data_IF_519334313035
#
_entry.id   IF_519334313035
#
_cell.length_a   1.000
_cell.length_b   1.000
_cell.length_c   1.000
_cell.angle_alpha   90.00
_cell.angle_beta   90.00
_cell.angle_gamma   90.00
#
_symmetry.space_group_name_H-M   'P 1'
#
loop_
_entity.id
_entity.type
_entity.pdbx_description
1 polymer ?
#
# COMPACT_ATOMS: atom_id res chain seq x y z
N UNK A 1 24.48 -4.00 -16.50
CA UNK A 1 24.00 -3.55 -15.42
C UNK A 1 22.72 -4.28 -15.66
N UNK A 2 22.14 -5.04 -14.49
CA UNK A 2 20.92 -6.10 -14.07
C UNK A 2 19.80 -5.22 -14.03
N UNK A 3 19.03 -5.29 -14.84
CA UNK A 3 17.63 -5.06 -14.16
C UNK A 3 16.94 -6.10 -13.67
N UNK A 4 16.08 -6.24 -12.06
CA UNK A 4 15.38 -6.57 -11.92
C UNK A 4 14.06 -6.19 -11.55
N UNK A 5 13.34 -7.35 -12.04
CA UNK A 5 11.64 -6.76 -11.20
C UNK A 5 11.19 -7.66 -10.72
N UNK A 6 10.11 -7.28 -9.26
CA UNK A 6 10.12 -8.68 -8.39
C UNK A 6 8.97 -7.83 -8.19
N UNK A 7 7.97 -8.79 -8.29
CA UNK A 7 6.33 -8.83 -7.62
C UNK A 7 5.77 -9.42 -6.22
N UNK A 8 6.01 -9.11 -5.28
CA UNK A 8 5.97 -9.98 -3.78
C UNK A 8 4.44 -9.55 -3.61
N UNK A 9 3.27 -10.52 -4.09
CA UNK A 9 1.78 -10.82 -3.47
C UNK A 9 1.38 -12.07 -3.60
N UNK A 10 0.58 -12.31 -2.89
CA UNK A 10 0.07 -13.72 -2.18
C UNK A 10 1.07 -14.42 -1.73
N UNK A 11 1.34 -15.82 -1.90
CA UNK A 11 2.08 -16.59 -1.18
C UNK A 11 3.41 -16.57 -2.17
N UNK A 12 3.95 -16.49 -3.19
CA UNK A 12 4.43 -15.98 -4.53
C UNK A 12 5.04 -14.54 -4.29
N UNK A 13 6.97 -14.64 -4.53
CA UNK A 13 7.35 -13.45 -5.09
C UNK A 13 7.81 -13.74 -6.66
N UNK A 14 7.11 -13.39 -7.42
CA UNK A 14 7.73 -13.50 -8.99
C UNK A 14 8.60 -12.70 -9.26
N UNK A 15 9.75 -13.22 -10.41
CA UNK A 15 10.93 -12.18 -10.14
C UNK A 15 11.49 -11.90 -11.62
N UNK A 16 12.07 -11.20 -11.96
CA UNK A 16 12.15 -11.08 -13.77
C UNK A 16 13.76 -10.25 -13.88
N UNK A 17 14.46 -11.22 -14.43
CA UNK A 17 15.93 -10.48 -14.53
C UNK A 17 16.63 -9.64 -16.04
N UNK A 18 16.68 -9.18 -16.43
CA UNK A 18 17.75 -8.86 -18.12
C UNK A 18 19.15 -8.91 -17.36
N UNK A 19 20.24 -9.27 -17.49
CA UNK A 19 21.06 -10.11 -17.47
C UNK A 19 22.44 -8.07 -18.45
N UNK A 20 23.16 -8.26 -18.12
CA UNK A 20 24.24 -6.94 -18.78
C UNK A 20 24.07 -7.16 -20.24
N UNK A 21 24.16 -8.74 -20.83
CA UNK A 21 24.03 -9.27 -21.86
C UNK A 21 22.73 -8.79 -22.47
N UNK A 22 21.49 -8.85 -21.92
CA UNK A 22 20.39 -8.55 -22.34
C UNK A 22 20.24 -10.13 -22.38
N UNK A 23 20.34 -11.20 -21.66
CA UNK A 23 19.28 -12.38 -21.55
C UNK A 23 18.35 -12.47 -20.20
N UNK A 24 17.51 -12.89 -20.76
CA UNK A 24 16.55 -13.25 -19.69
C UNK A 24 16.41 -14.11 -18.72
N UNK A 25 16.19 -14.46 -17.17
CA UNK A 25 16.13 -15.14 -16.45
C UNK A 25 14.91 -15.08 -15.38
N UNK A 26 14.53 -15.36 -14.77
CA UNK A 26 13.15 -15.73 -14.10
C UNK A 26 13.43 -16.65 -13.02
N UNK A 27 12.54 -16.39 -11.78
CA UNK A 27 13.07 -17.64 -10.71
C UNK A 27 11.40 -16.80 -9.70
N UNK A 28 10.75 -17.38 -9.21
CA UNK A 28 9.67 -17.77 -8.18
C UNK A 28 10.10 -18.31 -6.85
N UNK A 29 9.82 -17.88 -5.48
CA UNK A 29 10.29 -17.74 -4.50
C UNK A 29 9.24 -17.46 -3.70
N UNK A 30 8.77 -18.01 -2.55
CA UNK A 30 7.64 -17.97 -1.83
C UNK A 30 8.16 -16.40 -1.10
N UNK A 31 6.49 -15.82 -1.23
CA UNK A 31 6.56 -14.38 -0.34
C UNK A 31 7.03 -13.98 1.33
N UNK A 32 7.30 -15.50 1.90
CA UNK A 32 8.27 -15.39 2.56
C UNK A 32 9.69 -15.73 3.12
N UNK A 33 10.10 -15.46 2.14
CA UNK A 33 11.69 -15.50 1.65
C UNK A 33 12.47 -16.61 2.29
N UNK A 34 11.43 -17.82 1.38
CA UNK A 34 12.20 -19.23 1.97
C UNK A 34 12.00 -20.06 0.40
N UNK A 35 13.17 -20.85 0.89
CA UNK A 35 13.09 -21.66 -0.54
C UNK A 35 12.54 -23.58 0.12
N UNK A 36 11.48 -23.68 -0.21
CA UNK A 36 11.30 -24.81 0.70
C UNK A 36 11.59 -26.18 -0.20
N UNK A 37 12.12 -27.07 -0.04
CA UNK A 37 12.80 -28.33 -0.40
C UNK A 37 12.09 -29.59 -0.38
N UNK A 38 12.35 -30.69 -0.49
CA UNK A 38 12.35 -32.04 -0.24
C UNK A 38 13.35 -32.63 -0.11
N UNK A 39 13.47 -33.39 1.54
CA UNK A 39 14.35 -34.20 1.58
C UNK A 39 13.90 -35.51 1.10
N UNK A 40 15.08 -36.18 0.41
CA UNK A 40 15.47 -37.81 0.19
C UNK A 40 15.85 -38.50 0.97
N UNK A 41 16.97 -37.64 1.59
CA UNK A 41 17.62 -38.58 2.75
C UNK A 41 18.37 -37.47 3.98
N UNK A 42 18.23 -37.72 4.91
CA UNK A 42 19.26 -36.95 5.85
C UNK A 42 20.19 -38.23 6.90
N UNK A 43 21.16 -38.08 6.76
CA UNK A 43 22.32 -38.63 7.45
C UNK A 43 23.49 -37.91 8.15
N UNK A 44 24.19 -38.27 9.18
CA UNK A 44 25.02 -37.80 9.55
C UNK A 44 25.79 -36.19 9.25
N UNK A 45 24.77 -35.04 9.55
CA UNK A 45 24.68 -33.96 9.17
C UNK A 45 24.86 -33.80 7.18
N UNK A 46 24.65 -34.62 6.41
CA UNK A 46 24.26 -34.14 5.32
C UNK A 46 22.42 -34.67 5.11
N UNK A 47 22.31 -33.21 4.24
CA UNK A 47 20.64 -34.01 3.74
C UNK A 47 20.66 -33.77 2.08
N UNK A 48 19.96 -34.80 1.20
CA UNK A 48 20.27 -34.88 0.12
C UNK A 48 18.83 -34.33 -0.26
N UNK A 49 18.56 -33.72 -1.14
CA UNK A 49 17.65 -32.46 -1.64
C UNK A 49 17.22 -32.66 -2.95
N UNK A 50 16.26 -32.47 -3.43
CA UNK A 50 15.54 -32.54 -4.62
C UNK A 50 14.40 -30.60 -4.83
N UNK A 51 14.99 -30.64 -6.01
CA UNK A 51 14.20 -29.19 -6.88
C UNK A 51 14.82 -27.89 -6.57
N UNK A 52 16.39 -27.86 -5.84
CA UNK A 52 17.14 -26.47 -5.94
C UNK A 52 17.38 -26.60 -7.47
N UNK A 53 17.42 -25.23 -7.89
CA UNK A 53 18.43 -24.90 -9.17
C UNK A 53 19.86 -24.97 -8.83
N UNK A 54 20.24 -25.48 -10.36
CA UNK A 54 22.21 -25.39 -10.14
C UNK A 54 22.78 -24.28 -9.80
N UNK A 55 23.61 -24.37 -9.21
CA UNK A 55 24.04 -22.87 -8.11
C UNK A 55 25.86 -23.27 -8.35
N UNK A 56 26.43 -22.05 -8.50
CA UNK A 56 28.11 -21.86 -7.67
C UNK A 56 28.30 -22.98 -6.31
N UNK A 57 28.79 -23.20 -6.64
CA UNK A 57 29.26 -24.34 -5.08
C UNK A 57 29.12 -24.00 -3.96
N UNK A 58 29.68 -22.58 -3.69
CA UNK A 58 29.73 -21.52 -2.55
C UNK A 58 28.32 -21.15 -2.58
N UNK A 59 27.79 -20.69 -3.20
CA UNK A 59 26.48 -20.03 -2.83
C UNK A 59 25.62 -20.56 -2.18
N UNK A 60 25.34 -21.53 -2.03
CA UNK A 60 24.26 -22.24 -0.47
C UNK A 60 25.38 -22.54 0.65
N UNK A 61 26.59 -21.78 0.85
CA UNK A 61 27.04 -21.41 1.68
C UNK A 61 26.74 -20.36 2.70
N UNK A 62 26.19 -20.31 4.31
CA UNK A 62 25.52 -19.49 5.20
C UNK A 62 23.97 -19.27 5.04
N UNK A 63 23.45 -20.11 4.33
CA UNK A 63 21.61 -20.46 4.31
C UNK A 63 21.26 -21.25 5.64
N UNK A 64 20.45 -20.55 6.03
CA UNK A 64 19.33 -21.29 7.48
C UNK A 64 18.44 -22.31 6.77
N UNK A 65 18.88 -23.91 7.11
CA UNK A 65 18.17 -24.57 7.27
C UNK A 65 17.14 -24.45 8.06
N UNK A 66 16.08 -24.78 8.06
CA UNK A 66 14.57 -24.60 9.05
C UNK A 66 13.86 -25.78 8.85
N UNK A 67 13.60 -26.83 10.00
CA UNK A 67 12.80 -27.98 9.82
C UNK A 67 12.67 -28.06 11.47
N UNK A 68 10.79 -28.47 11.74
CA UNK A 68 10.60 -29.13 12.77
C UNK A 68 10.93 -27.85 14.35
N UNK A 69 10.77 -26.74 13.82
CA UNK A 69 11.26 -25.43 14.65
C UNK A 69 13.17 -25.58 15.07
N UNK A 70 13.99 -25.93 14.77
CA UNK A 70 15.07 -26.30 14.86
C UNK A 70 15.70 -25.74 13.30
N UNK A 71 16.76 -25.29 13.43
CA UNK A 71 17.54 -24.34 12.62
C UNK A 71 19.58 -24.75 12.40
N UNK A 72 19.77 -24.69 11.58
CA UNK A 72 20.89 -25.29 11.05
C UNK A 72 21.36 -24.54 10.09
N UNK A 73 22.92 -24.35 10.00
CA UNK A 73 23.61 -23.62 9.10
C UNK A 73 23.98 -24.29 7.81
N UNK A 74 23.86 -24.36 6.65
CA UNK A 74 24.69 -25.22 5.47
C UNK A 74 26.38 -24.42 5.48
N UNK A 75 26.46 -25.68 5.21
CA UNK A 75 27.74 -25.35 5.11
C UNK A 75 28.43 -25.33 3.70
N UNK A 76 27.70 -25.75 3.16
CA UNK A 76 28.03 -25.70 1.29
C UNK A 76 26.84 -26.96 0.78
N UNK A 77 27.14 -27.78 -0.48
CA UNK A 77 26.61 -27.93 -1.35
C UNK A 77 27.17 -29.06 -2.71
N UNK A 78 27.29 -30.16 -2.48
CA UNK A 78 27.94 -31.54 -3.33
C UNK A 78 26.84 -32.27 -4.12
N UNK A 79 26.69 -31.62 -5.27
CA UNK A 79 25.35 -32.43 -5.96
C UNK A 79 24.62 -32.00 -5.86
N UNK A 80 23.46 -32.84 -5.42
CA UNK A 80 22.04 -32.40 -4.69
C UNK A 80 22.08 -32.59 -3.05
N UNK A 81 23.19 -32.82 -2.20
CA UNK A 81 23.69 -32.78 -0.80
C UNK A 81 24.16 -31.58 -0.17
N UNK A 82 23.23 -31.10 0.91
CA UNK A 82 23.65 -29.93 1.45
C UNK A 82 24.54 -30.76 2.72
N UNK A 83 25.36 -29.64 3.23
CA UNK A 83 26.23 -29.80 4.39
C UNK A 83 26.21 -28.97 5.41
N UNK A 84 25.79 -29.54 6.15
CA UNK A 84 24.85 -28.79 7.28
C UNK A 84 26.05 -28.67 9.00
N UNK A 85 26.03 -28.09 9.78
CA UNK A 85 26.87 -27.57 10.95
C UNK A 85 26.60 -28.87 12.33
N UNK A 86 25.33 -28.98 12.14
CA UNK A 86 24.92 -30.29 12.87
C UNK A 86 23.51 -31.26 12.30
N UNK A 87 23.64 -32.36 12.77
CA UNK A 87 22.33 -33.30 12.57
C UNK A 87 20.75 -32.56 12.98
N UNK A 88 19.55 -32.96 12.43
CA UNK A 88 18.44 -32.58 13.08
C UNK A 88 17.92 -33.67 13.60
N UNK A 89 17.69 -33.09 14.61
CA UNK A 89 16.78 -34.50 15.83
C UNK A 89 15.81 -35.23 15.06
N UNK A 90 15.25 -35.17 14.20
CA UNK A 90 14.38 -35.70 13.46
C UNK A 90 14.34 -35.71 12.22
N UNK A 91 15.06 -36.36 11.19
CA UNK A 91 14.97 -36.38 9.55
C UNK A 91 13.43 -35.85 9.11
N UNK A 92 14.13 -34.14 8.51
CA UNK A 92 12.86 -33.45 8.11
C UNK A 92 12.35 -34.10 7.07
N UNK A 93 11.06 -34.19 6.38
CA UNK A 93 10.68 -34.44 5.17
C UNK A 93 10.68 -33.30 3.90
N UNK A 94 10.56 -32.08 4.64
CA UNK A 94 10.85 -30.51 4.25
C UNK A 94 11.64 -29.69 4.74
N UNK A 95 12.47 -29.24 3.77
CA UNK A 95 13.46 -28.00 4.16
C UNK A 95 13.18 -27.04 4.05
N UNK A 96 13.04 -25.97 5.08
CA UNK A 96 13.33 -24.56 4.25
C UNK A 96 14.65 -24.03 4.33
N UNK A 97 14.67 -23.55 3.49
CA UNK A 97 16.13 -22.91 3.36
C UNK A 97 15.91 -21.31 3.12
N UNK A 98 16.49 -20.81 3.97
CA UNK A 98 16.31 -18.96 3.92
C UNK A 98 17.96 -18.27 4.48
N UNK A 99 18.09 -17.51 4.02
CA UNK A 99 19.02 -16.08 4.13
C UNK A 99 18.51 -15.24 5.24
N UNK A 100 16.97 -15.29 6.16
CA UNK A 100 16.88 -14.17 6.15
C UNK A 100 16.19 -12.71 5.67
N UNK A 101 16.61 -13.02 4.27
CA UNK A 101 16.20 -11.78 3.72
C UNK A 101 14.53 -11.79 3.46
N UNK A 102 13.80 -10.25 2.55
CA UNK A 102 13.35 -10.39 2.05
C UNK A 102 12.90 -11.11 0.47
N UNK A 103 11.96 -11.37 0.31
CA UNK A 103 11.89 -12.67 -0.62
C UNK A 103 12.18 -11.43 -2.24
N UNK A 104 12.13 -10.40 -2.49
CA UNK A 104 12.46 -9.76 -3.39
C UNK A 104 14.74 -9.88 -3.55
N UNK A 105 15.27 -9.73 -2.39
CA UNK A 105 16.45 -9.78 -2.35
C UNK A 105 16.90 -11.17 -2.59
N UNK A 106 16.07 -12.20 -2.05
CA UNK A 106 16.48 -13.66 -2.31
C UNK A 106 16.04 -14.21 -3.75
N UNK A 107 15.16 -13.65 -4.66
CA UNK A 107 15.11 -13.39 -5.40
C UNK A 107 15.93 -13.11 -7.01
N UNK A 108 17.07 -11.99 -6.25
CA UNK A 108 17.90 -11.35 -7.04
C UNK A 108 18.97 -12.12 -6.88
N UNK A 109 19.51 -12.55 -5.70
CA UNK A 109 20.48 -13.72 -5.30
C UNK A 109 20.51 -14.79 -6.02
N UNK A 110 19.11 -15.27 -6.66
CA UNK A 110 19.06 -16.58 -7.40
C UNK A 110 19.24 -16.19 -8.69
N UNK A 111 18.62 -14.69 -9.23
CA UNK A 111 18.94 -14.58 -10.72
C UNK A 111 20.22 -13.95 -11.19
N UNK A 112 20.98 -13.58 -9.47
CA UNK A 112 22.30 -13.04 -10.38
C UNK A 112 23.16 -14.09 -9.75
N UNK A 113 23.26 -15.29 -9.08
CA UNK A 113 24.16 -16.46 -8.73
C UNK A 113 25.07 -15.90 -7.53
N UNK A 114 24.22 -14.59 -6.48
CA UNK A 114 25.42 -13.86 -5.93
C UNK A 114 25.22 -14.42 -4.76
N UNK A 115 26.21 -15.18 -4.03
CA UNK A 115 26.17 -15.83 -2.96
C UNK A 115 25.36 -14.74 -1.83
N UNK A 116 24.70 -15.77 -0.43
CA UNK A 116 24.59 -14.69 1.10
C UNK A 116 25.68 -13.86 1.70
N UNK A 117 25.12 -12.84 1.43
CA UNK A 117 26.06 -11.49 2.24
C UNK A 117 27.42 -11.36 1.31
N UNK A 118 27.37 -11.82 0.05
CA UNK A 118 28.16 -11.32 -0.54
C UNK A 118 27.46 -10.26 -1.57
N UNK A 119 28.36 -8.82 -1.72
CA UNK A 119 27.86 -8.03 -2.49
C UNK A 119 27.36 -8.03 -4.19
N UNK A 120 26.08 -7.38 -3.64
CA UNK A 120 25.37 -7.87 -5.22
C UNK A 120 26.26 -7.23 -6.67
N UNK A 121 26.25 -7.47 -7.78
CA UNK A 121 26.60 -6.61 -8.93
C UNK A 121 26.04 -5.19 -8.96
N UNK A 122 26.34 -4.59 -10.03
CA UNK A 122 25.40 -3.16 -10.24
C UNK A 122 24.17 -3.84 -10.61
N UNK A 123 23.12 -3.12 -9.69
CA UNK A 123 21.57 -3.87 -10.05
C UNK A 123 21.04 -2.57 -10.23
N UNK A 124 19.61 -2.09 -11.51
CA UNK A 124 18.26 -1.38 -11.30
C UNK A 124 17.21 -2.60 -10.84
N UNK A 125 16.69 -2.03 -9.78
CA UNK A 125 15.41 -3.41 -9.20
C UNK A 125 14.16 -2.44 -9.22
N UNK A 126 13.06 -2.96 -9.81
CA UNK A 126 11.71 -2.61 -9.86
C UNK A 126 11.31 -3.30 -8.53
N UNK A 127 10.24 -2.86 -8.12
CA UNK A 127 9.54 -3.58 -6.26
C UNK A 127 7.83 -3.25 -6.91
N UNK A 128 7.01 -4.30 -6.97
CA UNK A 128 5.84 -4.16 -6.44
C UNK A 128 5.09 -5.08 -5.66
N UNK A 129 4.40 -4.87 -5.06
CA UNK A 129 3.83 -5.49 -3.34
C UNK A 129 2.74 -5.26 -2.66
N UNK A 130 1.97 -6.08 -2.02
CA UNK A 130 0.50 -6.05 -1.70
C UNK A 130 1.05 -6.14 -0.15
N UNK A 131 2.28 -5.75 0.03
CA UNK A 131 2.49 -5.25 1.76
C UNK A 131 1.51 -4.57 1.95
N UNK A 132 1.19 -3.32 2.16
CA UNK A 132 0.38 -2.61 2.59
C UNK A 132 -1.16 -3.11 2.51
N UNK A 133 -1.74 -3.55 1.28
CA UNK A 133 -2.56 -3.69 1.64
C UNK A 133 -3.21 -5.31 2.32
N UNK A 134 -2.26 -6.17 2.55
CA UNK A 134 -2.23 -7.06 3.55
C UNK A 134 -2.10 -6.83 4.40
N UNK A 135 -1.36 -5.82 5.01
CA UNK A 135 -1.58 -5.13 6.31
C UNK A 135 -2.65 -4.48 6.75
N UNK A 136 -3.31 -3.60 5.54
CA UNK A 136 -4.73 -3.40 6.34
C UNK A 136 -6.14 -4.41 6.70
N UNK A 137 -5.89 -5.35 5.43
CA UNK A 137 -6.87 -6.43 5.76
C UNK A 137 -6.41 -7.04 7.34
N UNK A 138 -5.58 -7.71 7.20
CA UNK A 138 -4.77 -8.10 8.77
C UNK A 138 -4.71 -7.40 9.93
N UNK A 139 -5.28 -6.26 10.09
CA UNK A 139 -4.83 -5.09 10.79
C UNK A 139 -3.49 -5.06 11.28
N UNK A 140 -2.02 -5.09 10.42
CA UNK A 140 -1.08 -5.45 11.28
C UNK A 140 -0.27 -4.17 10.56
N UNK A 141 -0.80 -2.90 11.08
CA UNK A 141 -0.17 -1.71 11.05
C UNK A 141 0.45 -0.99 11.89
N UNK A 142 0.89 0.18 12.09
CA UNK A 142 1.49 1.15 13.06
C UNK A 142 0.23 1.53 13.71
N UNK A 143 0.58 1.64 15.49
CA UNK A 143 -0.39 2.33 16.56
C UNK A 143 -0.45 3.58 15.84
N UNK A 144 -1.28 4.51 15.62
CA UNK A 144 -1.89 5.93 15.68
C UNK A 144 -2.28 6.68 16.20
N UNK A 145 -2.05 7.69 16.36
CA UNK A 145 -2.69 9.15 16.73
C UNK A 145 -3.01 9.89 15.62
N UNK A 146 -4.35 10.32 15.72
CA UNK A 146 -4.82 11.31 15.14
C UNK A 146 -5.17 12.61 15.46
N UNK A 147 -4.42 13.82 15.23
CA UNK A 147 -4.35 15.49 15.13
C UNK A 147 -5.33 16.01 14.25
N UNK A 148 -6.29 16.18 15.36
CA UNK A 148 -7.40 17.12 14.30
C UNK A 148 -7.72 18.36 14.51
N UNK A 149 -8.54 19.48 14.29
CA UNK A 149 -8.69 20.30 14.50
C UNK A 149 -10.00 20.34 15.99
N UNK A 150 -10.03 20.77 16.86
CA UNK A 150 -10.98 20.47 17.61
C UNK A 150 -12.49 20.97 17.64
N UNK A 151 -13.06 20.32 17.97
CA UNK A 151 -14.95 19.68 17.99
C UNK A 151 -14.92 19.11 16.28
N UNK A 152 -14.08 18.74 15.86
CA UNK A 152 -13.96 17.21 15.21
C UNK A 152 -13.36 16.49 14.98
N UNK A 153 -13.28 15.74 16.08
CA UNK A 153 -12.38 14.55 17.08
C UNK A 153 -13.31 13.08 16.41
N UNK A 154 -14.46 13.30 16.28
CA UNK A 154 -15.58 11.79 15.85
C UNK A 154 -15.70 12.35 14.42
N UNK A 155 -15.75 12.91 13.53
CA UNK A 155 -16.09 13.04 12.50
C UNK A 155 -15.24 11.69 11.53
N UNK A 156 -14.02 11.32 11.80
CA UNK A 156 -13.40 9.90 11.02
C UNK A 156 -14.82 8.64 11.17
N UNK A 157 -14.94 8.81 12.71
CA UNK A 157 -15.58 8.14 13.51
C UNK A 157 -17.57 7.84 13.11
N UNK A 158 -17.89 9.13 12.60
CA UNK A 158 -19.37 9.39 11.77
C UNK A 158 -19.25 9.04 10.30
N UNK A 159 -18.42 9.61 10.00
CA UNK A 159 -18.15 9.20 8.52
C UNK A 159 -18.46 10.41 7.58
N UNK A 160 -19.11 9.80 6.21
CA UNK A 160 -19.84 9.93 5.27
C UNK A 160 -21.64 9.75 5.53
N UNK A 161 -21.80 9.02 6.65
CA UNK A 161 -23.33 8.54 6.57
C UNK A 161 -23.67 7.19 5.37
N UNK A 162 -23.38 7.09 4.84
CA UNK A 162 -22.94 6.34 3.22
C UNK A 162 -23.04 4.28 4.58
N UNK A 163 -23.90 3.81 3.65
CA UNK A 163 -24.37 2.66 4.28
C UNK A 163 -23.95 1.24 3.84
N UNK A 164 -23.25 1.09 4.06
CA UNK A 164 -22.70 -0.67 2.97
C UNK A 164 -23.81 -1.56 2.51
N UNK A 165 -24.60 -1.97 3.76
CA UNK A 165 -25.83 -1.98 3.40
C UNK A 165 -27.28 -1.16 3.57
N UNK A 166 -27.56 -1.05 2.18
CA UNK A 166 -29.01 -0.11 2.44
C UNK A 166 -29.81 -0.39 3.34
N UNK A 167 -30.09 -2.00 3.18
CA UNK A 167 -31.53 -2.74 3.86
C UNK A 167 -31.43 -3.25 5.31
N UNK A 168 -30.17 -3.13 5.47
CA UNK A 168 -29.44 -3.98 6.62
C UNK A 168 -29.87 -3.11 7.97
N UNK A 169 -30.90 -3.52 8.55
CA UNK A 169 -31.55 -3.05 10.28
C UNK A 169 -30.87 -2.61 11.48
N UNK A 170 -29.80 -2.94 10.99
CA UNK A 170 -28.34 -2.54 12.37
C UNK A 170 -27.36 -2.21 11.06
N UNK A 171 -27.27 -1.12 11.91
CA UNK A 171 -25.70 -0.38 10.95
C UNK A 171 -24.68 -0.78 11.57
N UNK A 172 -23.64 -1.44 11.03
CA UNK A 172 -22.33 -1.77 11.46
C UNK A 172 -21.14 -0.74 10.89
N UNK A 173 -20.54 0.16 12.67
CA UNK A 173 -19.51 0.78 12.18
C UNK A 173 -18.36 0.91 11.14
N UNK A 174 -18.37 1.51 10.85
CA UNK A 174 -16.65 1.53 9.78
C UNK A 174 -15.54 1.28 10.65
N UNK A 175 -14.76 0.59 10.24
CA UNK A 175 -13.26 0.54 11.14
C UNK A 175 -12.80 2.10 10.86
N UNK A 176 -12.26 2.10 11.95
CA UNK A 176 -10.52 3.06 12.39
C UNK A 176 -9.70 2.53 12.25
N UNK A 177 -8.37 3.22 11.92
CA UNK A 177 -6.88 2.87 11.56
C UNK A 177 -6.26 3.79 12.72
N UNK A 178 -6.56 4.34 13.55
CA UNK A 178 -6.30 5.38 14.86
C UNK A 178 -6.67 4.72 16.39
N UNK A 179 -6.00 4.47 17.28
CA UNK A 179 -6.31 4.06 18.86
C UNK A 179 -6.30 5.48 19.76
N UNK A 180 -6.26 6.55 19.08
CA UNK A 180 -6.02 8.43 20.03
C UNK A 180 -6.52 9.35 18.87
N UNK A 181 -7.35 9.77 19.71
CA UNK A 181 -7.60 11.08 18.83
C UNK A 181 -7.22 12.50 19.79
N UNK A 182 -6.39 13.22 19.43
CA UNK A 182 -6.13 14.78 19.53
C UNK A 182 -6.81 15.65 18.99
N UNK A 183 -7.69 16.59 19.76
CA UNK A 183 -8.00 17.42 19.01
C UNK A 183 -7.33 18.52 18.84
N UNK A 184 -6.38 19.55 18.00
CA UNK A 184 -5.55 20.68 18.36
C UNK A 184 -7.02 21.61 18.30
N UNK A 185 -6.06 22.60 19.23
CA UNK A 185 -6.85 24.33 19.44
C UNK A 185 -5.89 24.88 18.51
N UNK A 186 -6.87 25.18 16.96
CA UNK A 186 -6.46 26.05 16.23
C UNK A 186 -7.66 26.48 15.24
N UNK A 187 -7.97 27.44 14.94
CA UNK A 187 -8.99 27.30 13.26
C UNK A 187 -8.23 28.25 12.21
N UNK A 188 -8.51 28.01 11.04
CA UNK A 188 -8.63 28.52 9.75
C UNK A 188 -9.89 28.88 8.90
N UNK A 189 -9.79 29.57 8.94
CA UNK A 189 -11.51 30.19 7.84
C UNK A 189 -11.43 29.46 6.67
N UNK A 190 -12.38 29.21 6.01
CA UNK A 190 -12.50 28.76 4.71
C UNK A 190 -12.01 29.76 3.16
N UNK A 191 -11.41 31.42 3.87
CA UNK A 191 -10.16 31.91 3.27
C UNK A 191 -8.75 32.19 3.42
N UNK A 192 -8.90 31.17 4.28
CA UNK A 192 -7.45 30.93 5.27
C UNK A 192 -6.63 31.89 6.15
N UNK A 193 -7.79 32.43 6.27
CA UNK A 193 -7.24 32.99 7.28
C UNK A 193 -7.55 32.59 8.90
N UNK A 194 -6.34 33.19 9.64
CA UNK A 194 -6.18 32.64 11.04
C UNK A 194 -7.38 33.10 11.77
N UNK A 195 -8.54 32.10 12.66
CA UNK A 195 -9.58 32.81 13.38
C UNK A 195 -8.71 32.13 14.86
N UNK A 196 -8.35 31.08 15.37
CA UNK A 196 -8.11 31.17 16.33
C UNK A 196 -5.90 30.21 16.02
N UNK A 197 -5.07 30.86 16.84
CA UNK A 197 -3.29 30.76 16.24
C UNK A 197 -3.46 29.00 17.40
N UNK A 198 -2.71 28.60 16.59
CA UNK A 198 -2.43 27.18 17.10
C UNK A 198 -1.77 27.39 18.51
N UNK A 199 -2.21 26.96 19.60
CA UNK A 199 -1.57 26.57 20.96
C UNK A 199 -0.93 25.35 20.94
N UNK A 200 0.42 25.59 20.82
CA UNK A 200 1.77 24.95 20.94
C UNK A 200 1.84 24.01 22.13
N UNK A 201 1.46 24.88 22.90
CA UNK A 201 1.53 24.24 24.61
C UNK A 201 1.13 23.27 24.82
N UNK A 202 -0.24 23.44 24.89
CA UNK A 202 -1.52 22.27 25.09
C UNK A 202 -1.14 21.41 23.40
N UNK A 203 -0.98 21.22 22.55
CA UNK A 203 -0.72 20.24 21.39
C UNK A 203 0.67 19.80 22.47
N UNK A 204 1.69 20.39 22.55
CA UNK A 204 2.87 19.16 23.16
C UNK A 204 2.47 18.46 24.29
N UNK A 205 1.57 18.81 24.99
CA UNK A 205 1.53 18.40 26.18
C UNK A 205 0.54 17.07 26.24
N UNK A 206 -0.39 16.89 25.18
CA UNK A 206 -1.13 16.21 24.11
C UNK A 206 -0.26 15.17 23.96
N UNK A 207 0.68 15.80 23.07
CA UNK A 207 1.03 14.81 22.29
C UNK A 207 2.58 13.88 23.19
N UNK A 208 2.51 14.51 24.21
CA UNK A 208 3.60 13.36 25.21
C UNK A 208 2.57 12.51 25.86
N UNK A 209 1.18 12.68 26.46
CA UNK A 209 0.15 11.68 26.58
C UNK A 209 -0.21 10.37 26.09
N UNK A 210 0.29 10.99 24.30
CA UNK A 210 0.00 9.89 23.38
C UNK A 210 1.35 8.63 23.90
N UNK A 211 2.35 9.52 23.56
CA UNK A 211 3.59 8.86 23.44
C UNK A 211 4.11 7.67 24.71
N UNK A 212 3.52 8.49 25.68
CA UNK A 212 3.28 7.43 27.14
C UNK A 212 2.39 6.46 26.78
N UNK A 213 1.60 6.20 26.07
CA UNK A 213 1.14 5.15 25.33
C UNK A 213 1.19 4.35 24.93
N UNK A 214 2.60 4.18 24.06
CA UNK A 214 3.48 4.05 23.04
C UNK A 214 3.02 4.13 21.96
N UNK A 215 2.08 4.92 21.44
CA UNK A 215 1.61 5.01 20.54
C UNK A 215 2.81 6.10 19.40
N UNK A 216 3.67 5.70 18.25
CA UNK A 216 4.68 6.59 17.92
C UNK A 216 4.39 7.36 16.39
N UNK A 217 3.02 6.96 15.70
CA UNK A 217 2.91 7.36 14.72
C UNK A 217 1.37 8.40 14.14
N UNK A 218 1.57 9.32 13.86
CA UNK A 218 0.73 10.59 13.79
C UNK A 218 0.33 10.78 12.51
N UNK A 219 -1.11 10.66 12.75
CA UNK A 219 -1.57 11.54 11.23
C UNK A 219 -2.38 13.20 11.66
N UNK A 220 -1.80 13.54 10.51
CA UNK A 220 -2.42 15.30 11.35
C UNK A 220 -3.48 15.58 10.15
N UNK A 221 -4.69 16.45 10.44
CA UNK A 221 -5.93 16.68 9.12
C UNK A 221 -6.43 17.80 9.93
N UNK A 222 -5.84 18.88 9.41
CA UNK A 222 -6.40 20.44 9.96
C UNK A 222 -7.58 20.78 9.03
N UNK A 223 -8.60 21.90 9.59
CA UNK A 223 -9.72 22.21 9.00
C UNK A 223 -9.34 23.04 8.09
N UNK A 224 -9.58 23.41 6.37
CA UNK A 224 -8.71 24.77 5.36
C UNK A 224 -7.53 24.02 5.02
N UNK A 225 -6.77 23.21 6.02
CA UNK A 225 -5.04 23.35 5.67
C UNK A 225 -4.83 22.65 4.48
N UNK A 226 -5.70 22.81 3.35
CA UNK A 226 -5.89 23.18 1.92
C UNK A 226 -5.50 24.39 1.49
N UNK A 227 -5.92 25.55 2.04
CA UNK A 227 -5.90 27.06 1.67
C UNK A 227 -4.90 27.57 2.69
N UNK A 228 -4.53 26.74 3.88
CA UNK A 228 -3.93 27.23 4.41
C UNK A 228 -2.68 26.64 5.77
N UNK A 229 -1.93 25.28 4.85
CA UNK A 229 -1.29 24.32 5.43
C UNK A 229 -0.50 24.62 6.43
N UNK A 230 0.25 25.80 7.05
CA UNK A 230 1.05 26.64 7.87
C UNK A 230 0.83 26.03 9.39
N UNK A 231 -0.15 25.94 10.04
CA UNK A 231 -0.48 24.91 11.49
C UNK A 231 -0.52 23.47 10.73
N UNK A 232 -1.01 22.97 9.98
CA UNK A 232 -0.44 21.84 10.10
C UNK A 232 0.58 21.50 9.75
N UNK A 233 1.42 21.90 9.09
CA UNK A 233 3.02 22.08 9.20
C UNK A 233 3.73 22.25 10.49
N UNK A 234 3.51 23.17 10.94
CA UNK A 234 4.09 23.10 12.34
C UNK A 234 3.29 22.29 13.23
N UNK A 235 2.32 22.00 13.30
CA UNK A 235 1.65 20.33 13.99
C UNK A 235 3.22 19.34 13.62
N UNK A 236 2.87 19.29 12.55
CA UNK A 236 4.15 17.97 12.39
C UNK A 236 5.66 18.49 12.39
N UNK A 237 6.12 19.55 12.57
CA UNK A 237 7.15 19.97 12.77
C UNK A 237 7.37 19.52 14.57
N UNK A 238 6.34 19.64 15.18
CA UNK A 238 6.16 19.67 16.56
C UNK A 238 6.19 18.49 17.05
N UNK A 239 5.61 17.50 16.47
CA UNK A 239 5.08 16.13 16.80
C UNK A 239 6.64 15.71 16.47
N UNK A 240 7.21 15.74 15.17
CA UNK A 240 8.19 14.96 15.23
C UNK A 240 9.40 15.33 16.26
N UNK A 241 9.28 17.04 16.27
CA UNK A 241 10.58 17.19 17.80
C UNK A 241 10.35 16.80 18.95
N UNK A 242 8.96 16.19 19.49
CA UNK A 242 8.46 15.54 20.32
C UNK A 242 8.74 13.90 20.97
N UNK A 243 9.07 13.60 19.97
CA UNK A 243 9.56 12.15 19.54
C UNK A 243 8.49 11.24 18.60
N UNK A 244 7.32 11.32 18.01
CA UNK A 244 7.37 10.64 16.62
C UNK A 244 7.98 10.51 15.68
N UNK A 245 7.91 8.99 15.77
CA UNK A 245 8.88 8.34 14.85
C UNK A 245 8.62 8.51 12.93
N UNK A 246 6.90 8.67 12.97
CA UNK A 246 6.44 8.93 11.66
C UNK A 246 5.02 9.84 11.90
N UNK A 247 5.39 11.27 11.01
CA UNK A 247 4.47 12.20 11.02
C UNK A 247 3.93 12.50 9.47
N UNK A 248 2.22 12.13 9.29
CA UNK A 248 2.25 12.02 8.17
C UNK A 248 1.01 13.72 8.33
N UNK A 249 1.30 14.67 7.59
CA UNK A 249 0.61 15.71 7.60
C UNK A 249 -0.42 15.50 6.27
N UNK A 250 -1.78 15.34 5.85
CA UNK A 250 -2.96 15.73 5.08
C UNK A 250 -2.83 16.43 4.02
N UNK A 251 -1.82 17.62 4.53
CA UNK A 251 -1.51 18.62 3.21
C UNK A 251 -0.78 18.75 2.27
N UNK A 252 0.53 17.54 2.69
CA UNK A 252 1.33 17.31 2.03
C UNK A 252 0.76 16.43 1.15
N UNK A 253 0.28 15.22 1.63
CA UNK A 253 -0.13 14.07 0.87
C UNK A 253 -1.65 14.06 0.02
N UNK A 254 -2.67 15.18 0.39
CA UNK A 254 -3.82 14.88 0.05
C UNK A 254 -4.18 16.32 0.19
N UNK A 255 -3.51 17.75 -0.63
CA UNK A 255 -4.44 18.80 -0.27
C UNK A 255 -5.57 19.24 -1.23
N UNK A 256 -7.06 18.23 -0.90
CA UNK A 256 -8.03 18.57 -1.10
C UNK A 256 -9.34 19.62 -0.36
N UNK A 257 -9.90 19.85 -0.18
CA UNK A 257 -11.06 20.63 0.46
C UNK A 257 -11.86 19.79 1.23
N UNK A 258 -12.28 18.48 1.34
CA UNK A 258 -12.87 17.47 1.95
C UNK A 258 -11.99 17.10 3.10
N UNK A 259 -12.35 17.58 4.35
CA UNK A 259 -11.39 17.23 5.61
C UNK A 259 -11.35 15.40 5.93
N UNK A 260 -12.80 15.07 5.81
CA UNK A 260 -13.08 13.52 5.86
C UNK A 260 -12.12 12.55 5.30
N UNK A 261 -12.43 12.91 3.95
CA UNK A 261 -11.31 11.84 3.05
C UNK A 261 -9.89 11.97 2.98
N UNK A 262 -9.34 13.52 3.73
CA UNK A 262 -8.10 13.40 3.83
C UNK A 262 -7.40 13.22 5.28
N UNK A 263 -8.30 12.99 6.41
CA UNK A 263 -8.03 12.68 7.19
C UNK A 263 -7.96 10.82 6.99
N UNK A 264 -9.02 10.13 6.44
CA UNK A 264 -9.09 9.20 6.59
C UNK A 264 -8.14 8.83 5.36
N UNK A 265 -7.10 9.24 4.45
CA UNK A 265 -5.79 9.20 3.70
C UNK A 265 -4.62 9.29 4.65
N UNK A 266 -4.35 10.40 5.57
CA UNK A 266 -3.43 10.92 6.73
C UNK A 266 -2.80 9.41 7.40
N UNK A 267 -4.37 9.20 7.64
CA UNK A 267 -4.58 8.00 8.72
C UNK A 267 -3.99 6.68 8.12
N UNK A 268 -4.49 6.15 7.35
CA UNK A 268 -4.06 5.47 5.99
C UNK A 268 -2.97 4.82 6.42
N UNK A 269 -2.27 6.15 5.38
CA UNK A 269 -0.98 6.26 5.12
C UNK A 269 0.14 6.19 6.55
N UNK A 270 -0.09 6.69 7.50
CA UNK A 270 0.63 6.48 8.53
C UNK A 270 0.64 5.63 9.43
N UNK A 271 -0.60 4.56 9.08
CA UNK A 271 -0.47 3.10 9.55
C UNK A 271 0.08 2.01 8.96
N UNK A 272 0.14 2.62 7.53
CA UNK A 272 1.15 1.51 6.73
C UNK A 272 2.41 1.82 6.53
N UNK A 273 2.93 3.19 6.78
CA UNK A 273 4.20 3.91 6.78
C UNK A 273 5.54 2.84 7.67
N UNK A 274 5.09 2.29 8.60
CA UNK A 274 5.59 1.55 9.21
C UNK A 274 6.14 0.14 8.69
N UNK A 275 5.16 -0.97 8.51
CA UNK A 275 4.68 -2.41 7.72
C UNK A 275 6.01 -1.85 6.49
N UNK A 276 5.33 -0.94 5.42
CA UNK A 276 5.76 -0.82 4.42
C UNK A 276 7.64 -0.59 4.01
N UNK A 277 7.83 0.75 5.08
CA UNK A 277 9.34 0.95 5.37
C UNK A 277 10.13 0.23 5.80
N UNK A 278 10.06 -1.12 6.70
CA UNK A 278 10.36 -2.09 7.11
C UNK A 278 10.80 -2.84 5.86
N UNK A 279 9.80 -2.94 4.83
CA UNK A 279 10.00 -4.27 3.54
C UNK A 279 11.15 -3.47 3.00
N UNK A 280 10.89 -2.05 2.59
CA UNK A 280 11.72 -1.41 1.59
C UNK A 280 13.35 -1.36 2.38
N UNK A 281 13.56 -0.75 3.51
CA UNK A 281 14.66 -0.83 4.08
C UNK A 281 15.30 -2.23 3.70
N UNK A 282 14.36 -3.36 4.27
CA UNK A 282 15.15 -4.78 4.33
C UNK A 282 15.27 -5.20 3.00
N UNK A 283 14.78 -4.77 1.84
CA UNK A 283 15.42 -4.96 0.49
C UNK A 283 16.13 -3.73 0.06
N UNK A 284 16.71 -2.67 0.17
CA UNK A 284 17.36 -1.61 -0.07
C UNK A 284 19.05 -1.60 0.96
N UNK A 285 19.16 -2.44 2.36
CA UNK A 285 19.96 -2.52 2.65
C UNK A 285 21.18 -3.68 1.73
N UNK A 286 20.32 -5.01 1.63
CA UNK A 286 21.44 -5.87 0.95
C UNK A 286 21.84 -5.58 -0.46
N UNK A 287 20.49 -4.86 -1.73
CA UNK A 287 20.93 -4.44 -2.86
C UNK A 287 21.32 -3.06 -2.75
N UNK A 288 21.05 -2.21 -2.17
CA UNK A 288 22.20 -0.66 -2.36
C UNK A 288 20.81 0.27 -2.31
N UNK A 289 20.67 0.90 -2.10
CA UNK A 289 19.57 2.00 -1.72
C UNK A 289 19.54 2.95 -3.32
N UNK A 290 20.47 3.10 -3.64
CA UNK A 290 20.42 4.18 -4.75
C UNK A 290 20.11 2.62 -6.10
N UNK A 291 19.91 1.66 -5.77
CA UNK A 291 19.90 0.44 -6.84
C UNK A 291 18.10 0.11 -7.00
N UNK A 292 17.49 0.86 -5.68
CA UNK A 292 15.93 0.33 -5.94
C UNK A 292 15.30 1.16 -6.09
N UNK A 293 14.66 1.18 -7.61
CA UNK A 293 13.57 2.09 -7.39
C UNK A 293 12.23 1.51 -7.44
N UNK A 294 11.81 1.82 -5.90
CA UNK A 294 9.78 1.51 -5.93
C UNK A 294 9.30 1.88 -6.90
N UNK A 295 8.10 1.11 -7.71
CA UNK A 295 7.21 1.72 -8.50
C UNK A 295 5.75 1.32 -7.83
N UNK A 296 5.59 2.03 -6.93
CA UNK A 296 3.82 2.05 -6.24
C UNK A 296 2.49 2.41 -7.57
N UNK A 297 2.11 0.97 -8.22
CA UNK A 297 1.21 1.21 -9.17
C UNK A 297 0.32 1.91 -8.36
N UNK A 298 -0.27 3.27 -8.41
CA UNK A 298 -0.99 4.29 -7.62
C UNK A 298 -2.29 3.90 -9.34
N UNK A 299 -4.05 4.08 -8.24
CA UNK A 299 -5.18 3.41 -9.16
C UNK A 299 -4.99 4.61 -10.46
N UNK A 300 -4.55 5.56 -10.67
CA UNK A 300 -4.75 6.26 -11.46
C UNK A 300 -4.30 5.84 -13.35
N UNK A 301 -3.74 4.71 -13.29
CA UNK A 301 -3.03 3.95 -14.26
C UNK A 301 -2.07 4.85 -14.82
N UNK A 302 -1.51 5.39 -14.25
CA UNK A 302 -0.29 6.35 -14.11
C UNK A 302 0.63 6.32 -13.48
N UNK A 303 1.93 5.28 -13.73
CA UNK A 303 3.29 4.51 -13.01
C UNK A 303 3.83 6.66 -12.65
N UNK A 304 4.07 7.42 -11.46
CA UNK A 304 4.74 8.93 -11.46
C UNK A 304 6.43 8.43 -11.96
N UNK A 305 7.21 9.10 -12.88
CA UNK A 305 8.13 9.31 -13.36
C UNK A 305 9.37 8.92 -11.96
N UNK A 306 10.41 8.07 -11.94
CA UNK A 306 11.07 7.51 -10.78
C UNK A 306 12.38 8.70 -10.36
N UNK A 307 11.73 9.89 -10.11
CA UNK A 307 12.75 10.84 -9.70
C UNK A 307 12.30 11.13 -8.56
N UNK A 308 11.29 10.72 -7.86
CA UNK A 308 11.10 11.50 -6.01
C UNK A 308 11.77 10.41 -5.14
N UNK A 309 12.74 10.53 -4.70
CA UNK A 309 13.11 9.69 -3.31
C UNK A 309 12.52 9.90 -1.74
N UNK A 310 11.10 10.75 -2.32
CA UNK A 310 9.91 10.74 -0.75
C UNK A 310 9.15 9.91 -1.22
N UNK A 311 8.71 9.17 -0.49
CA UNK A 311 8.12 7.97 -0.95
C UNK A 311 6.92 8.19 0.15
N UNK A 312 5.86 8.39 -0.29
CA UNK A 312 4.62 8.41 0.42
C UNK A 312 3.48 6.62 0.52
N UNK A 313 3.33 5.96 1.37
CA UNK A 313 2.85 4.85 1.09
C UNK A 313 1.33 4.90 0.36
N UNK A 314 0.80 6.16 -0.07
CA UNK A 314 -0.78 6.25 -0.27
C UNK A 314 -0.55 5.74 -1.84
N UNK A 315 0.66 5.83 -2.39
CA UNK A 315 0.97 5.34 -3.96
C UNK A 315 0.34 3.47 -3.67
N UNK A 316 0.12 2.98 -2.47
CA UNK A 316 -0.08 1.60 -2.43
C UNK A 316 -1.68 1.29 -1.58
N UNK A 317 -2.12 2.18 -1.20
CA UNK A 317 -3.41 2.63 -0.76
C UNK A 317 -4.71 2.10 -1.58
N UNK A 318 -5.58 1.40 -1.90
CA UNK A 318 -6.99 1.43 -2.18
C UNK A 318 -7.96 2.70 -1.64
N UNK A 319 -7.77 4.00 -1.38
CA UNK A 319 -8.20 4.97 -1.20
C UNK A 319 -9.74 4.94 -2.57
N UNK A 320 -10.53 4.13 -2.37
CA UNK A 320 -11.97 4.03 -2.97
C UNK A 320 -11.79 2.95 -3.70
N UNK A 321 -13.15 2.29 -3.77
CA UNK A 321 -12.91 1.02 -4.35
C UNK A 321 -12.14 0.37 -5.44
N UNK A 322 -11.62 -0.27 -6.13
CA UNK A 322 -10.64 -1.15 -6.59
C UNK A 322 -9.59 -0.61 -7.00
N UNK A 323 -8.84 -1.08 -6.92
CA UNK A 323 -7.08 -1.21 -6.77
C UNK A 323 -7.15 -2.79 -6.63
N UNK A 324 -6.65 -3.51 -8.02
CA UNK A 324 -6.63 -4.50 -8.08
C UNK A 324 -5.21 -4.19 -8.63
N UNK A 325 -4.12 -4.81 -7.80
CA UNK A 325 -2.29 -4.52 -8.37
C UNK A 325 -2.19 -5.62 -9.65
N UNK A 326 -2.36 -5.20 -10.92
CA UNK A 326 -2.02 -6.65 -11.99
C UNK A 326 -0.24 -6.21 -12.25
N UNK A 327 0.58 -7.22 -11.49
CA UNK A 327 1.79 -7.46 -11.26
C UNK A 327 2.53 -7.53 -12.73
N UNK A 328 0.87 -7.64 -13.58
CA UNK A 328 2.13 -8.04 -15.12
C UNK A 328 2.73 -7.21 -15.76
N UNK A 329 2.12 -5.72 -15.85
CA UNK A 329 2.71 -4.75 -16.10
C UNK A 329 3.72 -4.20 -15.84
N UNK A 330 4.51 -4.79 -14.51
CA UNK A 330 5.70 -4.15 -13.45
C UNK A 330 7.25 -5.26 -14.75
N UNK A 331 6.36 -6.23 -15.06
CA UNK A 331 7.28 -7.56 -15.69
C UNK A 331 7.64 -7.18 -17.24
N UNK A 332 6.54 -6.97 -18.12
CA UNK A 332 6.70 -6.77 -19.12
C UNK A 332 6.15 -5.03 -19.83
N UNK A 333 7.05 -4.08 -19.93
CA UNK A 333 6.70 -2.79 -20.32
C UNK A 333 6.79 -2.46 -22.09
N UNK A 334 6.57 -3.52 -22.65
CA UNK A 334 6.74 -3.48 -24.04
C UNK A 334 5.74 -4.86 -24.89
N UNK A 335 5.15 -5.47 -24.55
CA UNK A 335 3.86 -5.97 -25.55
C UNK A 335 2.76 -5.57 -25.09
N UNK A 336 1.77 -5.07 -26.40
CA UNK A 336 0.86 -4.55 -25.79
C UNK A 336 -0.29 -5.99 -25.85
N UNK A 337 -1.59 -5.32 -25.07
CA UNK A 337 -2.13 -6.48 -24.47
C UNK A 337 -2.91 -6.92 -25.36
N UNK A 338 -2.13 -8.42 -25.52
CA UNK A 338 -2.75 -9.35 -26.85
C UNK A 338 -3.22 -10.36 -25.34
N UNK A 339 -4.62 -10.92 -24.90
CA UNK A 339 -4.90 -11.83 -23.88
C UNK A 339 -4.25 -13.10 -24.07
N UNK A 340 -3.69 -12.93 -23.01
CA UNK A 340 -2.83 -14.06 -22.40
C UNK A 340 -3.86 -14.81 -21.56
N UNK A 341 -5.23 -15.67 -21.44
CA UNK A 341 -5.49 -16.10 -20.66
C UNK A 341 -4.94 -17.64 -19.72
N UNK A 342 -4.68 -17.47 -18.62
CA UNK A 342 -4.19 -18.11 -17.94
C UNK A 342 -4.96 -19.08 -16.84
N UNK A 343 -5.73 -20.21 -17.00
CA UNK A 343 -7.03 -20.64 -16.11
C UNK A 343 -5.99 -20.71 -14.71
N UNK A 344 -6.27 -20.00 -13.73
CA UNK A 344 -5.93 -20.84 -12.28
C UNK A 344 -7.09 -21.70 -11.82
N UNK A 345 -7.15 -22.71 -10.88
CA UNK A 345 -8.33 -23.33 -10.43
C UNK A 345 -8.57 -22.09 -9.33
N UNK A 346 -10.11 -22.17 -9.34
CA UNK A 346 -10.94 -21.11 -8.26
C UNK A 346 -10.27 -20.91 -6.64
N UNK A 347 -10.01 -19.52 -6.33
CA UNK A 347 -10.04 -19.24 -5.06
C UNK A 347 -11.45 -19.20 -4.68
N UNK A 348 -11.68 -19.43 -2.83
CA UNK A 348 -13.03 -19.23 -2.99
C UNK A 348 -13.78 -17.51 -2.75
N UNK A 349 -12.88 -16.65 -3.13
CA UNK A 349 -13.57 -14.95 -3.44
C UNK A 349 -13.47 -14.90 -5.28
N UNK A 350 -14.11 -15.82 -5.91
CA UNK A 350 -14.48 -15.57 -7.32
C UNK A 350 -14.88 -13.92 -7.55
N UNK A 351 -13.84 -13.34 -7.85
CA UNK A 351 -14.53 -11.93 -8.77
C UNK A 351 -15.07 -12.29 -9.83
N UNK A 352 -15.84 -11.69 -10.65
CA UNK A 352 -16.02 -11.52 -12.02
C UNK A 352 -16.15 -9.99 -12.64
N UNK A 353 -15.18 -9.83 -13.13
CA UNK A 353 -14.84 -8.42 -13.83
C UNK A 353 -15.36 -8.41 -15.41
N UNK A 354 -16.59 -8.17 -15.52
CA UNK A 354 -17.10 -7.60 -16.86
C UNK A 354 -16.17 -5.84 -17.40
N UNK A 355 -15.51 -6.42 -18.52
CA UNK A 355 -14.95 -5.08 -19.28
C UNK A 355 -15.79 -4.76 -20.48
N UNK A 356 -16.79 -3.99 -20.47
CA UNK A 356 -17.02 -3.12 -21.30
C UNK A 356 -16.00 -1.63 -22.16
N UNK A 357 -15.45 -1.87 -23.80
CA UNK A 357 -14.99 -1.22 -24.08
C UNK A 357 -15.86 0.34 -24.31
N UNK A 358 -15.63 0.94 -23.61
CA UNK A 358 -15.66 2.68 -23.38
C UNK A 358 -14.65 3.38 -22.54
N UNK A 359 -14.12 4.25 -23.13
CA UNK A 359 -12.75 5.02 -23.21
C UNK A 359 -12.91 6.26 -21.73
N UNK A 360 -12.01 5.87 -20.82
CA UNK A 360 -11.99 6.61 -19.74
C UNK A 360 -13.31 7.46 -19.39
N UNK A 361 -14.06 7.45 -18.31
CA UNK A 361 -14.83 8.29 -17.94
C UNK A 361 -14.44 8.28 -16.14
N UNK A 362 -13.61 9.66 -15.94
CA UNK A 362 -13.12 10.16 -14.83
C UNK A 362 -14.70 10.67 -14.73
N UNK A 363 -14.86 9.66 -13.52
CA UNK A 363 -15.74 10.29 -12.49
C UNK A 363 -15.49 11.01 -11.19
N UNK A 364 -14.84 12.07 -11.36
CA UNK A 364 -14.56 13.23 -10.16
C UNK A 364 -13.80 14.33 -10.72
N UNK A 365 -15.19 15.11 -11.89
CA UNK A 365 -13.52 16.08 -12.22
C UNK A 365 -14.97 16.90 -13.28
N UNK A 366 -16.17 16.83 -13.42
CA UNK A 366 -16.86 18.05 -14.35
C UNK A 366 -18.55 17.54 -13.95
N UNK A 367 -18.87 18.51 -12.83
CA UNK A 367 -20.12 19.02 -12.69
C UNK A 367 -20.05 20.08 -12.02
N UNK A 368 -19.44 21.08 -13.27
CA UNK A 368 -19.62 22.57 -12.58
C UNK A 368 -19.31 22.96 -14.00
N UNK A 369 -20.02 23.38 -15.07
CA UNK A 369 -19.58 24.01 -16.17
C UNK A 369 -20.50 23.14 -17.92
N UNK A 370 -21.53 22.85 -17.52
CA UNK A 370 -22.18 22.57 -18.40
C UNK A 370 -24.05 22.34 -18.81
N UNK A 371 -24.46 23.23 -18.30
CA UNK A 371 -25.54 23.81 -18.49
C UNK A 371 -25.72 25.42 -18.75
N UNK A 372 -25.13 26.38 -19.59
CA UNK A 372 -25.57 27.47 -20.11
C UNK A 372 -24.58 27.64 -21.50
N UNK A 373 -25.10 27.25 -22.09
CA UNK A 373 -25.34 27.83 -23.95
C UNK A 373 -25.30 26.96 -25.05
N UNK A 374 -26.42 27.49 -25.81
CA UNK A 374 -26.83 27.06 -27.23
C UNK A 374 -28.08 26.07 -27.45
N UNK A 375 -28.88 26.29 -27.55
CA UNK A 375 -30.00 26.23 -28.75
C UNK A 375 -30.59 27.57 -28.44
N UNK A 376 -30.74 28.37 -29.50
CA UNK A 376 -31.35 29.11 -30.21
C UNK A 376 -32.25 28.55 -31.63
N UNK A 377 -33.60 28.28 -31.51
CA UNK A 377 -34.07 27.14 -32.74
C UNK A 377 -35.60 27.81 -32.22
N UNK A 378 -36.28 28.61 -32.27
CA UNK A 378 -38.02 29.32 -32.50
C UNK A 378 -38.65 27.98 -33.29
N UNK A 379 -39.98 27.32 -32.62
CA UNK A 379 -41.27 27.93 -33.84
C UNK A 379 -42.41 27.78 -33.28
N UNK A 380 -43.10 28.99 -33.49
CA UNK A 380 -44.77 29.09 -33.18
C UNK A 380 -45.94 28.60 -32.36
N UNK A 381 -46.11 28.85 -32.16
CA UNK A 381 -47.89 29.24 -31.58
C UNK A 381 -48.55 28.24 -32.42
N UNK A 382 -49.69 27.19 -31.85
CA UNK A 382 -50.98 27.04 -32.19
C UNK A 382 -51.60 26.90 -30.71
N UNK A 383 -52.86 27.96 -30.64
CA UNK A 383 -53.78 27.73 -29.28
C UNK A 383 -55.08 26.50 -30.07
N UNK A 384 -55.38 25.79 -28.80
CA UNK A 384 -56.82 25.42 -29.23
C UNK A 384 -57.31 25.66 -27.39
N UNK A 385 -58.72 26.17 -27.92
CA UNK A 385 -59.23 26.74 -26.85
C UNK A 385 -60.08 25.32 -26.15
N UNK A 386 -61.04 25.33 -24.49
CA UNK A 386 -61.67 24.41 -24.18
C UNK A 386 -61.09 24.66 -22.58
N UNK A 387 -61.91 25.02 -21.57
CA UNK A 387 -63.00 26.00 -21.34
C UNK A 387 -63.61 25.04 -19.99
N UNK A 388 -63.63 25.59 -19.02
CA UNK A 388 -64.65 25.38 -17.97
C UNK A 388 -64.00 25.79 -16.81
N UNK A 389 -64.68 27.18 -16.57
CA UNK A 389 -64.95 27.60 -15.13
C UNK A 389 -65.20 26.77 -13.83
N UNK A 390 -65.28 26.88 -12.71
CA UNK A 390 -65.24 27.06 -11.14
C UNK A 390 -64.95 27.42 -10.35
N UNK A 391 -65.44 28.56 -9.89
CA UNK A 391 -65.15 29.69 -8.57
C UNK A 391 -65.34 28.43 -7.62
N UNK A 392 -65.00 28.81 -6.20
CA UNK A 392 -65.17 29.60 -5.17
C UNK A 392 -64.16 29.68 -3.94
N UNK A 393 -63.84 30.94 -3.48
CA UNK A 393 -63.56 31.35 -1.83
C UNK A 393 -62.77 30.62 -0.81
N UNK A 394 -61.41 31.44 -0.92
CA UNK A 394 -60.98 31.63 1.00
C UNK A 394 -62.03 31.23 2.57
N UNK A 395 -61.18 31.11 2.80
CA UNK A 395 -60.82 30.98 4.26
C UNK A 395 -60.08 30.01 5.10
N UNK A 396 -58.84 30.91 5.74
CA UNK A 396 -58.46 31.21 6.37
C UNK A 396 -58.79 30.21 7.73
N UNK A 397 -57.88 29.90 8.93
CA UNK A 397 -57.85 30.11 10.29
C UNK A 397 -58.50 28.71 10.86
N UNK A 398 -58.18 28.17 11.37
CA UNK A 398 -57.69 28.09 13.00
C UNK A 398 -56.51 26.84 12.72
#
# INVERSE_FOLDING_TARGET
MWRISADTGGTFTDAYALDPEGREARCKVLSSGVLRVRVARAAGGEVEVAGLPEMPADFWAGFSARAGGEQRRVLGMTGAVLHLDAVFATAPMLLDLTTEEEAPVLAARLLTRTAPGAPFPPVEMRLATTRATNALLERKGSRVALFITEGFGDLPRIGDQRRTDLFALRHEPRPVFFEAVVEVRERISAQGGVLLALDEAALLTAARAVLEKGIRHAAVALLHSHAHPAHERRVAELLRGAGFEQVVASAEIAPFTKILPRAQSAVADAYLTGPVRAFLDGVAGPVGVHAVGVQALACSGKAPAAESTSMSPKGFTPTGGAACLDGRACIHPGRGQAALQSRHPPHPFGQVFSLPRLRSKNAQGRSASRHLRGRDGGWRHRGRAGGAQRDHRARAQS
#
